data_IF_528778970913
#
_entry.id   IF_528778970913
#
_cell.length_a   1.000
_cell.length_b   1.000
_cell.length_c   1.000
_cell.angle_alpha   90.00
_cell.angle_beta   90.00
_cell.angle_gamma   90.00
#
_symmetry.space_group_name_H-M   'P 1'
#
loop_
_entity.id
_entity.type
_entity.pdbx_description
1 polymer ?
#
# COMPACT_ATOMS: atom_id res chain seq x y z
N UNK A 1 21.26 39.88 16.04
CA UNK A 1 21.15 39.06 16.48
C UNK A 1 19.52 39.12 15.68
N UNK A 2 19.17 39.18 14.38
CA UNK A 2 17.98 39.07 14.17
C UNK A 2 18.12 38.13 12.21
N UNK A 3 18.67 36.93 12.04
CA UNK A 3 18.55 36.64 10.65
C UNK A 3 18.48 35.06 10.79
N UNK A 4 18.09 34.86 12.16
CA UNK A 4 17.91 32.98 12.27
C UNK A 4 16.51 32.55 11.85
N UNK A 5 15.58 33.62 11.86
CA UNK A 5 14.05 33.15 12.19
C UNK A 5 13.09 33.05 10.75
N UNK A 6 14.17 33.59 10.08
CA UNK A 6 12.85 33.50 8.43
C UNK A 6 13.77 32.12 7.31
N UNK A 7 14.36 31.70 7.86
CA UNK A 7 14.76 29.95 7.00
C UNK A 7 14.14 28.89 7.77
N UNK A 8 13.17 29.02 8.29
CA UNK A 8 12.13 28.33 8.91
C UNK A 8 10.77 28.36 8.13
N UNK A 9 10.75 29.15 6.73
CA UNK A 9 10.03 29.72 6.47
C UNK A 9 9.86 28.46 5.37
N UNK A 10 8.66 27.72 5.37
CA UNK A 10 8.10 26.92 4.21
C UNK A 10 8.69 25.54 3.69
N UNK A 11 9.28 24.70 4.40
CA UNK A 11 9.21 23.36 3.78
C UNK A 11 8.25 22.82 3.78
N UNK A 12 7.59 22.55 2.52
CA UNK A 12 6.37 21.55 2.15
C UNK A 12 6.72 20.46 3.27
N UNK A 13 5.76 20.45 4.56
CA UNK A 13 5.77 19.27 5.09
C UNK A 13 5.51 18.14 4.21
N UNK A 14 5.74 17.37 3.36
CA UNK A 14 5.10 16.21 1.97
C UNK A 14 4.55 15.39 3.24
N UNK A 15 2.72 15.83 2.87
CA UNK A 15 1.89 14.84 3.15
C UNK A 15 2.09 13.48 3.45
N UNK A 16 2.54 12.79 4.19
CA UNK A 16 2.72 11.16 4.24
C UNK A 16 1.52 10.73 4.44
N UNK A 17 0.65 9.91 3.57
CA UNK A 17 -0.84 8.88 3.95
C UNK A 17 0.14 7.43 3.76
N UNK A 18 -0.86 6.99 4.81
CA UNK A 18 -0.10 5.52 4.28
C UNK A 18 -1.62 4.85 4.38
N UNK A 19 -1.82 3.87 3.60
CA UNK A 19 -2.70 3.30 2.95
C UNK A 19 -2.52 1.79 3.18
N UNK A 20 -3.22 0.79 3.51
CA UNK A 20 -3.56 -0.52 3.88
C UNK A 20 -4.68 -1.36 3.23
N UNK A 21 -4.50 -3.01 3.10
CA UNK A 21 -5.59 -3.71 2.94
C UNK A 21 -5.91 -4.15 4.54
N UNK A 22 -7.31 -3.64 4.47
CA UNK A 22 -7.89 -3.84 5.55
C UNK A 22 -8.24 -5.32 6.21
N UNK A 23 -7.63 -6.20 7.03
CA UNK A 23 -7.79 -7.10 7.14
C UNK A 23 -9.35 -8.12 7.49
N UNK A 24 -9.17 -9.22 7.13
CA UNK A 24 -10.86 -9.53 7.32
C UNK A 24 -10.78 -10.60 8.08
N UNK A 25 -11.92 -10.59 9.39
CA UNK A 25 -12.53 -12.03 9.88
C UNK A 25 -12.95 -13.18 9.14
N UNK A 26 -12.80 -13.82 8.39
CA UNK A 26 -13.47 -14.75 7.75
C UNK A 26 -13.53 -15.64 8.50
N UNK A 27 -15.13 -16.62 8.14
CA UNK A 27 -15.58 -17.35 8.60
C UNK A 27 -14.70 -18.87 8.92
N UNK A 28 -14.77 -19.95 9.63
CA UNK A 28 -13.98 -21.13 9.83
C UNK A 28 -13.17 -21.92 8.40
N UNK A 29 -14.35 -21.70 7.49
CA UNK A 29 -13.72 -22.54 6.15
C UNK A 29 -12.82 -21.92 5.64
N UNK A 30 -12.75 -20.35 5.40
CA UNK A 30 -12.13 -19.87 4.38
C UNK A 30 -10.96 -18.88 5.84
N UNK A 31 -10.58 -19.09 6.44
CA UNK A 31 -9.58 -18.56 7.86
C UNK A 31 -8.14 -19.31 7.15
N UNK A 32 -7.55 -19.02 7.29
CA UNK A 32 -5.86 -18.92 6.65
C UNK A 32 -5.09 -19.32 7.94
N UNK A 33 -5.42 -19.08 9.16
CA UNK A 33 -4.63 -18.51 10.89
C UNK A 33 -5.21 -18.48 11.80
N UNK A 34 -4.84 -18.21 12.70
CA UNK A 34 -5.58 -17.57 13.97
C UNK A 34 -5.93 -15.87 13.82
N UNK A 35 -7.61 -15.95 13.78
CA UNK A 35 -8.33 -14.52 13.72
C UNK A 35 -7.20 -13.41 15.00
N UNK A 36 -6.85 -14.30 15.61
CA UNK A 36 -5.88 -12.80 16.53
C UNK A 36 -4.59 -12.53 16.16
N UNK A 37 -4.08 -13.26 15.11
CA UNK A 37 -2.80 -12.52 14.30
C UNK A 37 -3.19 -11.37 13.67
N UNK A 38 -4.80 -11.09 13.31
CA UNK A 38 -4.83 -9.96 12.91
C UNK A 38 -4.77 -8.34 13.87
N UNK A 39 -4.64 -8.90 15.44
CA UNK A 39 -4.74 -7.94 16.14
C UNK A 39 -3.24 -7.39 15.63
N UNK A 40 -2.42 -8.11 16.06
CA UNK A 40 -0.81 -8.02 15.78
C UNK A 40 -0.48 -7.21 14.52
N UNK A 41 -1.10 -7.48 13.53
CA UNK A 41 -1.31 -6.89 12.88
C UNK A 41 -1.60 -5.56 12.77
N UNK A 42 -2.81 -4.97 12.92
CA UNK A 42 -3.47 -3.82 13.37
C UNK A 42 -2.62 -2.80 14.26
N UNK A 43 -1.87 -3.71 15.04
CA UNK A 43 -0.74 -2.54 15.97
C UNK A 43 0.58 -2.36 15.01
N UNK A 44 0.64 -3.56 14.07
CA UNK A 44 1.94 -2.97 13.33
C UNK A 44 1.92 -1.83 12.41
N UNK A 45 0.43 -2.00 11.80
CA UNK A 45 0.32 -1.20 10.83
C UNK A 45 -0.01 0.06 11.51
N UNK A 46 -0.40 0.83 12.91
CA UNK A 46 -0.38 1.86 13.24
C UNK A 46 0.73 2.24 13.79
N UNK A 47 1.55 1.38 13.98
CA UNK A 47 2.92 1.97 14.47
C UNK A 47 4.27 2.34 13.39
N UNK A 48 3.43 1.69 12.16
CA UNK A 48 4.28 2.30 10.74
C UNK A 48 3.62 3.77 10.41
N UNK A 49 2.13 4.08 10.63
CA UNK A 49 1.69 5.00 10.15
C UNK A 49 2.29 6.40 11.26
N UNK A 50 2.37 5.57 12.35
CA UNK A 50 2.65 7.02 13.71
C UNK A 50 4.38 7.11 13.24
N UNK A 51 5.06 6.44 13.38
CA UNK A 51 6.64 6.47 12.61
C UNK A 51 6.75 7.10 11.90
N UNK A 52 6.41 6.93 10.82
CA UNK A 52 6.23 7.61 9.83
C UNK A 52 5.49 9.13 9.58
N UNK A 53 5.02 9.68 10.58
CA UNK A 53 4.23 10.88 11.33
C UNK A 53 2.91 10.99 9.71
N UNK A 54 2.54 9.70 9.96
CA UNK A 54 1.10 9.83 8.79
C UNK A 54 0.04 11.30 8.71
N UNK A 55 -0.64 11.66 7.81
CA UNK A 55 -1.19 12.85 8.52
C UNK A 55 -2.87 12.40 7.80
N UNK A 56 -2.53 11.12 7.10
CA UNK A 56 -3.78 10.08 7.07
C UNK A 56 -3.39 8.61 6.91
N UNK A 57 -4.68 7.83 7.30
CA UNK A 57 -3.97 6.50 7.51
C UNK A 57 -5.77 6.26 7.04
N UNK A 58 -6.01 5.06 5.63
CA UNK A 58 -6.64 4.91 5.15
C UNK A 58 -6.51 3.41 5.40
N UNK A 59 -7.44 2.71 5.42
CA UNK A 59 -7.85 1.13 4.95
C UNK A 59 -8.96 0.97 3.98
N UNK A 60 -8.42 -0.14 2.39
CA UNK A 60 -9.38 -0.58 1.80
C UNK A 60 -9.93 -2.17 1.70
N UNK A 61 -10.95 -2.71 2.18
CA UNK A 61 -11.30 -3.80 1.90
C UNK A 61 -10.26 -4.33 0.59
N UNK A 62 -10.33 -5.49 0.30
CA UNK A 62 -10.10 -6.73 -0.81
C UNK A 62 -10.68 -6.36 -1.90
N UNK A 63 -11.73 -6.01 -1.67
CA UNK A 63 -12.49 -5.83 -2.92
C UNK A 63 -12.51 -4.51 -3.25
N UNK A 64 -12.58 -3.47 -2.68
CA UNK A 64 -12.44 -2.30 -2.89
C UNK A 64 -11.77 -1.71 -3.86
N UNK A 65 -9.99 -2.50 -3.56
CA UNK A 65 -8.95 -1.90 -4.41
C UNK A 65 -8.35 -3.05 -5.61
N UNK A 66 -9.04 -4.32 -5.24
CA UNK A 66 -8.28 -5.63 -6.51
C UNK A 66 -10.26 -5.87 -7.05
N UNK A 67 -11.03 -5.32 -6.83
CA UNK A 67 -12.46 -5.51 -7.21
C UNK A 67 -12.81 -7.59 -7.36
N UNK A 68 -12.69 -7.84 -8.10
CA UNK A 68 -12.80 -9.57 -8.81
C UNK A 68 -11.66 -9.78 -9.05
N UNK A 69 -10.47 -9.52 -9.31
CA UNK A 69 -9.65 -9.99 -10.27
C UNK A 69 -9.01 -11.21 -9.23
N UNK A 70 -8.30 -12.15 -10.08
CA UNK A 70 -7.95 -13.41 -9.42
C UNK A 70 -6.23 -12.38 -9.24
N UNK A 71 -5.58 -12.92 -7.80
CA UNK A 71 -4.49 -12.17 -7.15
C UNK A 71 -3.29 -12.29 -8.36
N UNK A 72 -3.11 -13.36 -8.77
CA UNK A 72 -1.91 -13.50 -9.48
C UNK A 72 -1.75 -12.67 -10.94
N UNK A 73 -3.17 -12.48 -11.90
CA UNK A 73 -3.93 -11.23 -12.27
C UNK A 73 -3.23 -9.79 -12.10
N UNK A 74 -3.64 -9.74 -10.72
CA UNK A 74 -3.64 -8.09 -10.21
C UNK A 74 -2.11 -7.80 -10.27
N UNK A 75 -1.16 -8.79 -9.87
CA UNK A 75 -0.15 -8.98 -9.40
C UNK A 75 1.06 -7.91 -10.52
N UNK A 76 0.23 -9.19 -11.84
CA UNK A 76 0.70 -8.31 -12.92
C UNK A 76 0.17 -7.56 -13.60
N UNK A 77 -0.86 -6.81 -13.43
CA UNK A 77 -1.48 -5.39 -13.78
C UNK A 77 -0.57 -4.54 -12.87
N UNK A 78 -0.23 -4.62 -12.06
CA UNK A 78 0.60 -3.88 -10.51
C UNK A 78 2.01 -3.55 -11.28
N UNK A 79 2.84 -4.84 -11.82
CA UNK A 79 3.71 -4.78 -12.42
C UNK A 79 3.74 -4.13 -13.40
N UNK A 80 2.75 -4.24 -14.66
CA UNK A 80 2.82 -3.06 -15.98
C UNK A 80 2.41 -1.61 -15.42
N UNK A 81 2.32 -1.46 -14.64
CA UNK A 81 2.08 0.07 -14.00
C UNK A 81 3.28 0.52 -13.65
N UNK A 82 3.97 -0.05 -12.54
CA UNK A 82 5.66 0.07 -12.44
C UNK A 82 5.95 -0.10 -13.09
N UNK A 83 6.40 -0.99 -14.04
CA UNK A 83 7.78 -0.89 -15.61
C UNK A 83 7.34 0.39 -15.87
N UNK A 84 6.17 1.06 -16.17
CA UNK A 84 6.10 2.55 -16.82
C UNK A 84 6.75 3.55 -15.79
N UNK A 85 8.07 3.29 -14.66
CA UNK A 85 8.09 4.03 -13.88
C UNK A 85 9.25 3.65 -13.70
N UNK A 86 10.28 3.26 -14.09
CA UNK A 86 11.57 2.41 -13.72
C UNK A 86 12.35 2.83 -12.65
N UNK A 87 12.00 4.54 -11.72
CA UNK A 87 12.70 4.73 -10.46
C UNK A 87 11.77 4.20 -9.49
N UNK A 88 10.50 3.91 -9.85
CA UNK A 88 9.62 3.45 -8.58
C UNK A 88 9.71 1.50 -8.40
N UNK A 89 10.14 1.14 -10.08
CA UNK A 89 10.31 -0.57 -10.12
C UNK A 89 11.71 -0.63 -9.29
N UNK A 90 12.48 0.13 -9.18
CA UNK A 90 14.00 0.05 -8.74
C UNK A 90 13.92 0.04 -7.41
N UNK A 91 13.00 0.84 -6.53
CA UNK A 91 12.34 0.82 -5.31
C UNK A 91 11.55 -0.77 -4.71
N UNK A 92 11.20 -1.50 -5.01
CA UNK A 92 10.15 -2.58 -5.01
C UNK A 92 11.66 -3.68 -4.53
N UNK A 93 11.59 -3.56 -3.18
CA UNK A 93 12.17 -4.99 -2.37
C UNK A 93 11.83 -6.11 -2.06
N UNK A 94 11.64 -7.54 -2.41
CA UNK A 94 11.27 -8.25 -2.14
C UNK A 94 11.63 -8.95 -1.19
N UNK A 95 10.92 -9.87 0.12
CA UNK A 95 11.63 -10.68 1.17
C UNK A 95 12.38 -12.32 0.60
N UNK A 96 12.86 -12.42 1.24
CA UNK A 96 13.81 -13.88 0.36
C UNK A 96 12.70 -15.01 0.41
N UNK A 97 11.73 -14.85 1.41
CA UNK A 97 10.19 -16.14 1.07
C UNK A 97 9.48 -15.42 0.11
N UNK A 98 9.71 -16.52 -1.08
CA UNK A 98 8.94 -16.87 -2.57
C UNK A 98 7.82 -16.76 -2.24
N UNK A 99 7.09 -16.96 -1.68
CA UNK A 99 5.72 -16.89 -0.99
C UNK A 99 4.98 -15.74 -0.12
N UNK A 100 5.89 -15.24 0.31
CA UNK A 100 5.70 -13.99 0.83
C UNK A 100 5.64 -12.88 -0.26
N UNK A 101 5.98 -12.85 -1.41
CA UNK A 101 6.76 -12.01 -2.25
C UNK A 101 5.16 -11.21 -3.13
N UNK A 102 3.85 -11.75 -2.82
CA UNK A 102 2.76 -10.95 -3.37
C UNK A 102 2.58 -9.90 -2.30
N UNK A 103 2.85 -10.37 -0.83
CA UNK A 103 2.60 -8.76 -0.24
C UNK A 103 3.09 -7.81 -0.42
N UNK A 104 4.34 -7.66 -0.79
CA UNK A 104 4.29 -6.65 -1.85
C UNK A 104 4.13 -6.01 -2.71
N UNK A 105 3.68 -6.35 -3.21
CA UNK A 105 2.86 -6.33 -4.47
C UNK A 105 1.77 -6.04 -4.12
N UNK A 106 1.05 -6.48 -3.65
CA UNK A 106 -0.50 -6.28 -3.03
C UNK A 106 -0.13 -4.19 -2.35
N UNK A 107 0.52 -4.12 -1.64
CA UNK A 107 1.05 -3.43 -0.56
C UNK A 107 1.25 -2.21 -2.02
N UNK A 108 1.52 -2.94 -3.06
CA UNK A 108 2.42 -1.53 -4.29
C UNK A 108 1.21 -1.38 -4.46
N UNK A 109 -0.19 -2.06 -4.91
CA UNK A 109 -1.29 -2.43 -5.74
C UNK A 109 -2.18 -1.03 -5.06
N UNK A 110 -2.27 -1.68 -3.49
CA UNK A 110 -3.07 -0.77 -2.64
C UNK A 110 -2.69 0.77 -2.67
N UNK A 111 -1.32 1.29 -2.52
CA UNK A 111 -0.87 2.20 -3.13
C UNK A 111 -1.09 3.12 -4.32
N UNK A 112 -0.59 2.35 -5.64
CA UNK A 112 -1.54 2.78 -6.54
C UNK A 112 -2.99 2.82 -7.19
N UNK A 113 -3.74 2.22 -6.22
CA UNK A 113 -5.15 2.28 -6.13
C UNK A 113 -5.49 3.90 -5.28
N UNK A 114 -4.95 3.85 -4.39
CA UNK A 114 -5.03 5.18 -3.34
C UNK A 114 -4.95 6.64 -4.01
N UNK A 115 -3.94 6.37 -4.79
CA UNK A 115 -3.22 7.44 -5.61
C UNK A 115 -4.33 7.44 -7.29
N UNK A 116 -5.19 6.71 -7.65
CA UNK A 116 -5.86 6.62 -8.84
C UNK A 116 -5.08 6.02 -10.47
N UNK A 117 -3.91 5.31 -9.53
CA UNK A 117 -2.93 4.71 -10.40
C UNK A 117 -3.53 3.11 -11.41
N UNK A 118 -4.17 2.61 -10.75
CA UNK A 118 -4.58 0.77 -10.47
C UNK A 118 -5.61 1.29 -11.80
N UNK A 119 -6.19 2.13 -12.18
CA UNK A 119 -7.86 1.90 -12.58
C UNK A 119 -7.65 1.48 -14.01
N UNK A 120 -8.48 0.71 -14.57
CA UNK A 120 -8.45 -0.17 -15.81
C UNK A 120 -8.12 0.66 -17.37
N UNK A 121 -7.22 0.34 -17.58
CA UNK A 121 -7.35 1.35 -18.94
C UNK A 121 -8.34 0.99 -20.09
N UNK A 122 -9.35 1.91 -20.38
CA UNK A 122 -10.17 1.33 -21.44
C UNK A 122 -9.59 1.83 -23.01
N UNK A 123 -9.29 0.43 -23.06
CA UNK A 123 -9.25 0.46 -25.12
C UNK A 123 -10.66 0.58 -25.89
N UNK A 124 -10.43 1.81 -26.51
CA UNK A 124 -11.31 1.47 -27.30
C UNK A 124 -10.88 0.87 -28.68
N UNK A 125 -11.92 0.09 -29.22
CA UNK A 125 -12.07 0.17 -30.52
C UNK A 125 -11.85 0.91 -31.83
#
# INVERSE_FOLDING_TARGET
>A
MLHRKVAEALRPVASVHVVSECPQVYTAGKSKGDPHDLIELAGVVGRVAGALGASLELSYLPREWKGTLDGDIMVECIKGRIDERPVEQARVRHPRAADKQHNVWDAVGVGLHAVGRLAPRKVFP
#
